data_IF_159973387113
#
_entry.id   IF_159973387113
#
_cell.length_a   1.000
_cell.length_b   1.000
_cell.length_c   1.000
_cell.angle_alpha   90.00
_cell.angle_beta   90.00
_cell.angle_gamma   90.00
#
_symmetry.space_group_name_H-M   'P 1'
#
loop_
_entity.id
_entity.type
_entity.pdbx_description
1 polymer ?
#
# COMPACT_ATOMS: atom_id res chain seq x y z
N UNK A 1 -14.86 -8.27 9.14
CA UNK A 1 -15.93 -7.34 10.00
C UNK A 1 -16.55 -6.53 9.12
N UNK A 2 -15.66 -5.50 8.69
CA UNK A 2 -15.99 -4.65 7.27
C UNK A 2 -15.84 -4.89 5.81
N UNK A 3 -17.62 -4.91 5.06
CA UNK A 3 -17.94 -5.05 3.87
C UNK A 3 -17.27 -4.46 3.36
N UNK A 4 -15.78 -4.51 2.98
CA UNK A 4 -14.95 -3.63 2.64
C UNK A 4 -13.84 -4.36 1.45
N UNK A 5 -13.23 -3.77 0.18
CA UNK A 5 -11.96 -4.32 -0.69
C UNK A 5 -10.89 -3.96 -0.32
N UNK A 6 -10.27 -4.76 0.27
CA UNK A 6 -8.89 -4.31 0.29
C UNK A 6 -8.30 -4.30 -0.96
N UNK A 7 -7.51 -3.18 -1.29
CA UNK A 7 -6.53 -2.91 -2.04
C UNK A 7 -4.93 -2.38 -2.43
N UNK A 8 -4.59 -4.23 -2.68
CA UNK A 8 -3.07 -3.84 -2.81
C UNK A 8 -2.79 -3.25 -3.91
N UNK A 9 -1.50 -2.04 -4.30
CA UNK A 9 -1.05 -2.16 -5.57
C UNK A 9 -0.09 -3.33 -5.61
N UNK A 10 0.40 -3.90 -4.74
CA UNK A 10 1.30 -4.70 -5.42
C UNK A 10 0.46 -6.27 -5.96
N UNK A 11 -0.14 -6.29 -5.14
CA UNK A 11 -1.42 -7.62 -6.07
C UNK A 11 -1.78 -7.17 -7.36
N UNK A 12 -2.24 -5.87 -7.57
CA UNK A 12 -2.87 -5.91 -8.72
C UNK A 12 -1.91 -5.39 -9.84
N UNK A 13 -0.05 -5.71 -9.45
CA UNK A 13 0.44 -5.33 -10.26
C UNK A 13 1.28 -6.80 -10.54
N UNK A 14 0.99 -7.84 -9.83
CA UNK A 14 1.41 -9.51 -9.52
C UNK A 14 0.35 -9.72 -10.70
N UNK A 15 -1.13 -8.94 -10.33
CA UNK A 15 -2.09 -10.18 -11.51
C UNK A 15 -2.08 -9.58 -12.79
N UNK A 16 -1.77 -7.73 -13.02
CA UNK A 16 -1.31 -7.95 -14.45
C UNK A 16 -0.14 -8.42 -14.80
N UNK A 17 0.72 -9.36 -14.23
CA UNK A 17 2.21 -9.93 -14.32
C UNK A 17 1.38 -11.27 -14.75
N UNK A 18 0.78 -12.16 -14.02
CA UNK A 18 0.24 -12.98 -14.53
C UNK A 18 -0.87 -13.69 -15.62
N UNK A 19 -1.36 -12.29 -15.70
CA UNK A 19 -2.77 -12.41 -16.79
C UNK A 19 -1.84 -11.82 -18.07
N UNK A 20 -0.09 -11.74 -18.23
CA UNK A 20 0.41 -11.52 -19.02
C UNK A 20 -0.14 -10.17 -19.81
N UNK A 21 -0.33 -9.39 -19.33
CA UNK A 21 -0.89 -7.86 -20.23
C UNK A 21 0.14 -6.95 -20.35
N UNK A 22 0.17 -6.11 -21.39
CA UNK A 22 1.16 -5.54 -21.61
C UNK A 22 1.64 -4.36 -20.22
N UNK A 23 0.58 -4.11 -19.50
CA UNK A 23 1.00 -3.39 -18.47
C UNK A 23 1.99 -4.84 -17.46
N UNK A 24 1.72 -5.53 -17.47
CA UNK A 24 2.50 -7.02 -17.01
C UNK A 24 3.91 -7.21 -17.34
N UNK A 25 3.79 -7.21 -18.64
CA UNK A 25 5.27 -7.37 -19.56
C UNK A 25 6.16 -5.73 -19.50
N UNK A 26 5.38 -5.06 -19.29
CA UNK A 26 6.19 -3.76 -18.71
C UNK A 26 7.21 -3.46 -18.04
N UNK A 27 6.10 -4.05 -16.52
CA UNK A 27 6.81 -3.93 -15.10
C UNK A 27 7.66 -4.68 -14.46
N UNK A 28 7.44 -6.19 -15.19
CA UNK A 28 8.25 -7.19 -14.57
C UNK A 28 9.33 -7.31 -14.05
N UNK A 29 10.25 -6.31 -14.66
CA UNK A 29 11.76 -6.31 -14.38
C UNK A 29 11.67 -5.61 -13.09
N UNK A 30 11.27 -3.76 -13.08
CA UNK A 30 11.19 -3.15 -11.97
C UNK A 30 11.15 -4.02 -10.79
N UNK A 31 9.59 -4.88 -11.16
CA UNK A 31 9.56 -5.96 -9.85
C UNK A 31 10.25 -7.12 -9.28
N UNK A 32 11.16 -7.46 -9.66
CA UNK A 32 11.77 -8.20 -9.64
C UNK A 32 13.14 -7.49 -9.16
N UNK A 33 13.37 -6.26 -9.72
CA UNK A 33 14.44 -5.70 -9.37
C UNK A 33 14.30 -4.61 -8.23
N UNK A 34 12.98 -5.17 -7.44
CA UNK A 34 12.72 -4.26 -6.15
C UNK A 34 12.23 -2.75 -6.25
N UNK A 35 12.32 -2.39 -7.72
CA UNK A 35 12.21 -1.14 -7.81
C UNK A 35 10.29 -0.96 -7.70
N UNK A 36 10.14 0.46 -7.71
CA UNK A 36 9.14 1.04 -7.91
C UNK A 36 7.92 1.14 -9.15
N UNK A 37 6.94 1.07 -9.71
CA UNK A 37 6.82 1.11 -11.07
C UNK A 37 6.20 2.27 -10.63
N UNK A 38 6.26 2.78 -12.12
CA UNK A 38 5.89 4.35 -12.61
C UNK A 38 4.54 4.69 -11.75
N UNK A 39 4.32 6.03 -11.02
CA UNK A 39 2.88 6.26 -10.58
C UNK A 39 2.12 6.31 -11.70
N UNK A 40 2.03 6.64 -13.12
CA UNK A 40 1.54 6.82 -14.37
C UNK A 40 0.53 5.30 -14.15
N UNK A 41 1.17 4.08 -14.50
CA UNK A 41 0.47 2.83 -14.04
C UNK A 41 -0.03 2.36 -13.34
N UNK A 42 0.49 2.72 -12.31
CA UNK A 42 0.12 2.46 -10.69
C UNK A 42 -1.61 3.33 -10.00
N UNK A 43 -1.67 4.65 -10.81
CA UNK A 43 -2.38 5.58 -11.04
C UNK A 43 -3.85 4.91 -11.68
N UNK A 44 -3.04 4.62 -12.97
CA UNK A 44 -4.34 3.96 -13.84
C UNK A 44 -4.98 3.01 -13.31
N UNK A 45 -4.21 1.99 -12.70
CA UNK A 45 -4.88 0.68 -12.29
C UNK A 45 -6.11 1.45 -10.55
N UNK A 46 -5.06 2.70 -10.20
CA UNK A 46 -5.90 2.64 -8.76
C UNK A 46 -7.29 3.36 -9.30
N UNK A 47 -6.99 4.44 -10.43
CA UNK A 47 -8.49 4.82 -10.98
C UNK A 47 -9.81 3.71 -11.44
N UNK A 48 -9.33 2.66 -11.90
CA UNK A 48 -10.26 1.58 -12.66
C UNK A 48 -10.86 1.26 -10.94
N UNK A 49 -10.18 1.14 -10.23
CA UNK A 49 -10.91 0.76 -9.01
C UNK A 49 -11.88 2.18 -8.08
N UNK A 50 -10.99 2.58 -8.29
CA UNK A 50 -12.21 4.30 -7.25
C UNK A 50 -13.55 4.28 -8.25
N UNK A 51 -13.30 4.39 -9.35
CA UNK A 51 -14.23 4.06 -10.27
C UNK A 51 -15.24 3.45 -10.64
N UNK A 52 -15.15 2.06 -9.97
CA UNK A 52 -15.94 0.88 -9.52
C UNK A 52 -16.92 1.06 -9.16
N UNK A 53 -18.28 1.15 -9.30
CA UNK A 53 -19.58 1.22 -8.15
C UNK A 53 -19.92 0.51 -7.35
N UNK A 54 -19.55 -0.70 -7.80
CA UNK A 54 -19.45 -1.95 -6.55
C UNK A 54 -18.97 -1.71 -5.32
N UNK A 55 -17.61 -0.74 -5.62
CA UNK A 55 -16.84 -0.90 -4.42
C UNK A 55 -16.53 1.00 -3.48
N UNK A 56 -17.56 1.58 -4.25
CA UNK A 56 -17.94 3.01 -3.92
C UNK A 56 -18.07 3.04 -1.94
N UNK A 57 -17.07 3.55 -2.17
CA UNK A 57 -17.22 3.96 -0.18
C UNK A 57 -16.77 2.64 0.67
N UNK A 58 -16.26 1.47 -0.18
CA UNK A 58 -15.76 0.58 0.48
C UNK A 58 -14.48 -0.13 0.43
N UNK A 59 -13.43 0.76 -0.25
CA UNK A 59 -12.41 0.77 -0.47
C UNK A 59 -11.40 0.72 0.74
N UNK A 60 -10.18 0.00 0.88
CA UNK A 60 -9.27 0.08 1.92
C UNK A 60 -8.10 -0.27 1.30
N UNK A 61 -7.35 1.05 1.04
CA UNK A 61 -6.15 0.97 0.76
C UNK A 61 -4.58 0.20 1.19
N UNK A 62 -4.03 -0.42 0.63
CA UNK A 62 -3.15 -1.12 1.47
C UNK A 62 -1.27 -0.97 0.38
N UNK A 63 -0.70 -0.53 1.37
CA UNK A 63 0.87 -0.13 0.58
C UNK A 63 0.50 1.39 -0.46
N UNK A 64 -0.37 1.73 -0.46
CA UNK A 64 -0.99 2.52 -1.55
C UNK A 64 -1.26 4.10 -0.57
N UNK A 65 -1.15 5.52 -0.87
CA UNK A 65 -0.07 6.22 -1.90
C UNK A 65 1.38 5.55 -1.36
N UNK A 66 2.40 5.51 -2.48
CA UNK A 66 3.63 5.33 -2.00
C UNK A 66 4.35 6.94 -2.55
N UNK A 67 3.94 7.51 -3.19
CA UNK A 67 4.45 8.84 -3.25
C UNK A 67 3.83 9.94 -3.43
N UNK A 68 4.08 10.74 -2.72
CA UNK A 68 3.81 12.44 -2.60
C UNK A 68 2.32 12.67 -4.09
N UNK A 69 2.96 12.41 -5.49
CA UNK A 69 2.28 11.98 -6.69
C UNK A 69 0.71 11.22 -6.35
N UNK A 70 1.18 10.60 -6.33
CA UNK A 70 0.07 9.27 -5.59
C UNK A 70 -0.93 9.51 -4.88
N UNK A 71 -0.44 10.11 -3.85
CA UNK A 71 -1.36 11.13 -2.91
C UNK A 71 -2.14 11.82 -2.90
N UNK A 72 -1.29 12.65 -3.60
CA UNK A 72 -2.28 13.84 -4.51
C UNK A 72 -3.57 13.58 -5.52
N UNK A 73 -2.62 12.35 -6.78
CA UNK A 73 -3.63 11.60 -7.54
C UNK A 73 -4.71 11.20 -6.87
N UNK A 74 -4.80 10.53 -5.88
CA UNK A 74 -6.06 9.95 -4.86
C UNK A 74 -6.48 11.18 -4.61
N UNK A 75 -6.41 12.06 -4.08
CA UNK A 75 -7.54 12.97 -3.50
C UNK A 75 -8.07 13.58 -4.25
N UNK A 76 -7.57 13.82 -5.40
CA UNK A 76 -8.26 14.13 -6.73
C UNK A 76 -9.34 13.33 -7.56
N UNK A 77 -8.50 11.85 -7.66
CA UNK A 77 -9.84 10.82 -7.72
C UNK A 77 -10.98 10.60 -7.15
N UNK A 78 -10.47 10.74 -5.78
CA UNK A 78 -11.80 10.11 -4.77
C UNK A 78 -12.88 11.35 -4.67
N UNK A 79 -12.23 12.76 -4.90
CA UNK A 79 -13.41 14.02 -5.15
C UNK A 79 -14.14 13.80 -6.44
N UNK A 80 -13.75 13.14 -7.67
CA UNK A 80 -13.97 13.41 -8.40
C UNK A 80 -15.08 12.36 -8.63
N UNK A 81 -14.96 11.40 -7.58
CA UNK A 81 -16.07 9.91 -7.51
C UNK A 81 -17.13 10.37 -6.30
N UNK A 82 -17.12 11.37 -5.89
CA UNK A 82 -17.79 12.33 -4.96
C UNK A 82 -17.17 10.83 -3.11
N UNK A 83 -16.46 10.59 -2.74
CA UNK A 83 -15.89 9.83 -2.17
C UNK A 83 -15.00 10.55 -0.98
N UNK A 84 -13.94 9.57 -0.15
CA UNK A 84 -13.77 10.52 0.71
C UNK A 84 -12.54 10.04 1.79
N UNK A 85 -11.11 10.05 1.91
CA UNK A 85 -10.44 9.32 3.44
C UNK A 85 -11.42 9.72 4.16
N UNK A 86 -11.59 8.22 5.17
CA UNK A 86 -12.32 8.19 6.15
C UNK A 86 -11.27 8.35 7.63
N UNK A 87 -10.52 7.55 7.18
CA UNK A 87 -9.27 7.29 8.12
C UNK A 87 -8.21 6.62 7.24
N UNK A 88 -6.69 7.28 8.32
CA UNK A 88 -5.67 6.59 7.86
C UNK A 88 -4.66 6.17 9.10
N UNK A 89 -4.41 4.81 8.86
CA UNK A 89 -3.45 3.92 9.78
C UNK A 89 -2.10 4.42 9.10
N UNK A 90 -1.14 4.78 9.85
CA UNK A 90 0.29 4.59 9.98
C UNK A 90 0.67 3.54 11.02
N UNK A 91 1.28 2.12 10.30
CA UNK A 91 1.82 1.51 10.88
C UNK A 91 3.54 1.84 11.01
N UNK A 92 4.03 2.42 12.26
CA UNK A 92 5.10 3.01 12.60
C UNK A 92 5.97 1.66 12.64
N UNK A 93 7.25 1.25 12.36
CA UNK A 93 7.54 0.27 12.35
C UNK A 93 9.04 0.15 11.78
N UNK A 94 10.47 -0.06 12.91
CA UNK A 94 11.81 0.08 12.89
C UNK A 94 11.93 -0.91 11.85
N UNK A 95 13.40 -0.71 11.20
CA UNK A 95 14.41 -1.46 10.65
C UNK A 95 14.20 -2.83 10.69
N UNK A 96 14.71 -3.13 11.82
CA UNK A 96 14.94 -4.49 12.22
C UNK A 96 13.90 -5.14 12.27
N UNK A 97 12.75 -4.81 12.76
CA UNK A 97 11.60 -5.85 12.97
C UNK A 97 10.73 -5.55 11.58
N UNK A 98 11.06 -4.89 10.85
CA UNK A 98 10.73 -5.21 9.15
C UNK A 98 11.80 -6.31 8.36
N UNK A 99 12.90 -6.14 8.63
CA UNK A 99 13.82 -7.19 8.17
C UNK A 99 13.67 -8.74 8.91
N UNK A 100 12.97 -8.74 9.96
CA UNK A 100 12.83 -10.33 10.57
C UNK A 100 11.34 -10.50 10.22
N UNK A 101 10.27 -9.26 9.62
CA UNK A 101 9.33 -10.40 9.33
C UNK A 101 8.82 -10.09 7.84
N UNK A 102 10.16 -9.78 6.74
CA UNK A 102 10.21 -10.33 5.52
C UNK A 102 10.99 -11.73 5.62
N UNK A 103 11.86 -12.17 6.30
CA UNK A 103 12.62 -12.80 6.11
C UNK A 103 11.98 -14.26 6.43
N UNK A 104 10.57 -14.19 7.36
CA UNK A 104 9.40 -14.93 7.32
C UNK A 104 8.57 -14.70 6.57
N UNK A 105 8.36 -13.85 5.98
CA UNK A 105 7.54 -14.26 4.58
C UNK A 105 8.16 -14.93 3.33
N UNK A 106 9.72 -14.39 3.38
CA UNK A 106 10.20 -15.15 2.19
C UNK A 106 10.00 -16.95 2.40
N UNK A 107 10.32 -17.38 3.74
CA UNK A 107 9.87 -18.83 4.10
C UNK A 107 8.53 -19.57 3.50
N UNK A 108 7.59 -18.32 4.38
CA UNK A 108 5.99 -18.89 4.39
C UNK A 108 5.45 -18.94 2.45
N UNK A 109 5.54 -17.42 2.18
CA UNK A 109 5.30 -17.32 0.77
C UNK A 109 5.94 -17.54 -0.68
N UNK A 110 7.03 -17.64 -0.35
CA UNK A 110 7.88 -18.10 -1.59
C UNK A 110 8.01 -16.98 -2.42
N UNK A 111 7.94 -15.56 -2.21
CA UNK A 111 8.26 -14.62 -2.80
C UNK A 111 9.92 -14.93 -3.55
N UNK A 112 9.29 -14.42 -5.20
CA UNK A 112 10.70 -13.98 -5.90
C UNK A 112 11.16 -12.73 -5.84
N UNK A 113 10.53 -12.12 -5.01
CA UNK A 113 11.04 -10.27 -4.77
C UNK A 113 11.15 -10.02 -3.33
N UNK A 114 11.03 -11.38 -2.59
CA UNK A 114 11.61 -10.73 -0.96
C UNK A 114 13.35 -11.51 -0.88
N UNK A 115 14.40 -11.29 -1.76
CA UNK A 115 15.48 -11.30 -1.85
C UNK A 115 16.13 -10.23 -0.87
N UNK A 116 17.25 -10.30 0.01
CA UNK A 116 17.86 -9.15 0.70
C UNK A 116 18.55 -7.88 0.66
N UNK A 117 18.66 -8.09 -1.20
CA UNK A 117 19.19 -7.05 -1.45
C UNK A 117 17.85 -6.32 -1.97
N UNK A 118 17.07 -6.76 -2.55
CA UNK A 118 15.99 -6.52 -2.49
C UNK A 118 14.84 -5.44 -2.04
N UNK A 119 14.88 -6.13 -0.78
CA UNK A 119 14.58 -5.40 0.54
C UNK A 119 14.97 -4.37 0.74
N UNK A 120 16.34 -3.96 0.90
CA UNK A 120 17.31 -3.11 1.47
C UNK A 120 16.89 -1.96 0.26
N UNK A 121 16.84 -2.42 -0.83
CA UNK A 121 16.41 -1.07 -2.09
C UNK A 121 15.43 -0.44 -1.63
N UNK A 122 14.27 -1.43 -1.45
CA UNK A 122 12.87 -1.15 -1.08
C UNK A 122 12.74 0.02 0.11
N UNK A 123 13.42 -0.34 1.45
CA UNK A 123 13.68 0.28 2.43
C UNK A 123 13.82 1.80 2.05
N UNK A 124 15.08 1.82 1.15
CA UNK A 124 15.66 2.59 0.56
C UNK A 124 14.70 4.07 -0.02
N UNK A 125 14.12 3.28 -0.72
CA UNK A 125 13.20 3.85 -1.76
C UNK A 125 11.86 4.14 -0.91
N UNK A 126 11.84 3.52 0.03
CA UNK A 126 10.51 3.55 0.97
C UNK A 126 10.97 5.14 1.81
N UNK A 127 12.20 5.44 2.38
CA UNK A 127 12.94 6.37 2.97
C UNK A 127 12.54 7.85 2.24
N UNK A 128 13.50 7.51 0.66
CA UNK A 128 12.67 8.79 -0.07
C UNK A 128 11.58 9.16 -0.78
N UNK A 129 10.74 8.33 -1.01
CA UNK A 129 9.69 8.65 -1.46
C UNK A 129 8.56 8.40 -1.06
N UNK A 130 8.74 7.18 0.17
CA UNK A 130 7.44 7.12 0.90
C UNK A 130 7.37 8.16 2.09
N UNK A 131 7.99 8.37 2.73
CA UNK A 131 8.39 8.96 3.96
C UNK A 131 7.68 10.37 3.23
N UNK A 132 8.03 11.43 2.80
CA UNK A 132 7.18 12.93 2.73
C UNK A 132 5.46 12.16 2.59
N UNK A 133 5.27 10.86 2.19
CA UNK A 133 3.66 10.55 2.47
C UNK A 133 3.22 10.89 3.47
N UNK A 134 3.76 10.73 4.26
CA UNK A 134 3.12 10.39 6.01
C UNK A 134 3.35 11.79 6.66
N UNK A 135 3.94 12.51 5.87
CA UNK A 135 3.92 14.72 6.42
C UNK A 135 2.67 15.33 5.79
N UNK A 136 2.43 14.72 4.34
CA UNK A 136 1.33 15.15 3.60
C UNK A 136 0.12 14.78 4.42
N UNK A 137 0.02 13.46 5.07
CA UNK A 137 -1.44 12.55 5.68
C UNK A 137 -1.27 13.22 7.18
N UNK A 138 -0.07 13.63 7.96
CA UNK A 138 -0.15 13.80 9.40
C UNK A 138 -0.68 14.78 9.49
N UNK A 139 -0.89 15.58 8.96
CA UNK A 139 -2.06 16.91 9.21
C UNK A 139 -3.72 16.75 8.77
N UNK A 140 -3.89 15.77 8.07
CA UNK A 140 -5.30 14.87 8.57
C UNK A 140 -5.80 14.46 9.28
N UNK A 141 -6.92 15.32 10.15
CA UNK A 141 -7.56 15.21 11.60
C UNK A 141 -7.83 13.60 11.34
N UNK A 142 -7.75 12.73 10.61
CA UNK A 142 -8.25 11.66 10.91
C UNK A 142 -6.95 10.68 10.42
N UNK A 143 -6.36 10.77 10.90
CA UNK A 143 -4.74 9.88 10.67
C UNK A 143 -4.07 9.73 12.56
N UNK A 144 -4.01 8.36 11.97
CA UNK A 144 -3.83 7.34 13.32
C UNK A 144 -2.46 7.19 13.27
N UNK A 145 -1.05 6.75 13.97
CA UNK A 145 -0.18 6.46 14.33
C UNK A 145 0.02 4.97 15.29
N UNK A 146 -0.07 3.80 14.48
CA UNK A 146 0.17 2.58 15.54
C UNK A 146 1.29 1.93 15.57
N UNK A 147 1.97 1.44 17.07
CA UNK A 147 2.95 1.07 16.72
C UNK A 147 3.00 -0.30 16.32
N UNK A 148 3.27 -0.44 15.04
CA UNK A 148 2.96 -1.50 14.42
C UNK A 148 3.98 -2.68 14.61
N UNK A 149 5.29 -2.44 15.22
CA UNK A 149 6.18 -3.40 16.32
C UNK A 149 5.62 -4.64 17.27
N UNK A 150 4.17 -4.41 17.19
CA UNK A 150 3.08 -4.59 18.29
C UNK A 150 2.82 -6.23 17.66
N UNK A 151 2.39 -7.05 18.41
CA UNK A 151 1.87 -8.69 18.09
C UNK A 151 0.48 -8.34 17.53
N UNK A 152 0.17 -9.24 16.43
CA UNK A 152 -0.54 -8.79 15.28
C UNK A 152 -2.30 -8.52 15.80
N UNK A 153 -2.53 -9.08 16.86
CA UNK A 153 -3.93 -9.21 17.75
C UNK A 153 -3.57 -8.10 18.75
N UNK A 154 -2.56 -7.42 19.25
CA UNK A 154 -2.38 -5.85 20.03
C UNK A 154 -2.90 -5.03 18.94
N UNK A 155 -2.31 -4.96 17.31
CA UNK A 155 -2.73 -4.01 16.08
C UNK A 155 -3.77 -3.87 15.73
N UNK A 156 -4.74 -5.79 15.76
CA UNK A 156 -6.20 -5.82 15.20
C UNK A 156 -6.73 -5.03 16.21
N UNK A 157 -6.59 -5.09 18.00
CA UNK A 157 -7.66 -4.51 18.24
C UNK A 157 -7.32 -2.91 18.42
N UNK A 158 -6.20 -2.17 18.41
CA UNK A 158 -6.30 -0.89 17.95
C UNK A 158 -6.92 -0.28 17.49
N UNK A 159 -7.21 -1.23 15.91
CA UNK A 159 -7.33 -0.83 14.58
C UNK A 159 -8.78 -1.02 14.75
N UNK A 160 -9.50 -1.88 15.67
CA UNK A 160 -10.98 -2.04 15.88
C UNK A 160 -11.64 -1.02 16.22
N UNK A 161 -10.86 -0.99 17.60
CA UNK A 161 -11.09 0.32 18.31
C UNK A 161 -11.49 1.75 17.96
N UNK A 162 -10.47 1.97 17.04
CA UNK A 162 -10.73 3.04 16.37
C UNK A 162 -12.31 3.01 14.73
N UNK A 163 -12.17 1.81 14.54
CA UNK A 163 -13.52 1.38 13.71
C UNK A 163 -14.53 0.99 14.44
N UNK A 164 -15.15 1.63 15.19
CA UNK A 164 -16.30 0.42 16.24
C UNK A 164 -16.78 -0.27 16.02
N UNK A 165 -15.53 -1.80 15.78
CA UNK A 165 -16.22 -2.68 15.57
C UNK A 165 -15.62 -4.15 15.90
#
# INVERSE_FOLDING_TARGET
KLNAFQISTGDLLREEISNNSDIGKSIINDMNDGKFVSDEIVNSLIKNVVFDSEKKNKLIFDGYPRSLSQAKNLDILLKDSDQKIDLIFFLNVNKETIMKRIEKRKIIENRSDDDTSTILKRYDTYMDTTKPVLEFYSKNPNFEEIDGSQEIDQITRKINNFLNV
#
